data_IF_728819442767
#
_entry.id   IF_728819442767
#
_cell.length_a   1.000
_cell.length_b   1.000
_cell.length_c   1.000
_cell.angle_alpha   90.00
_cell.angle_beta   90.00
_cell.angle_gamma   90.00
#
_symmetry.space_group_name_H-M   'P 1'
#
loop_
_entity.id
_entity.type
_entity.pdbx_description
1 polymer ?
#
# COMPACT_ATOMS: atom_id res chain seq x y z
N UNK A 1 45.84 -6.53 6.11
CA UNK A 1 45.01 -6.73 5.42
C UNK A 1 45.10 -8.66 5.91
N UNK A 2 45.44 -9.22 6.44
CA UNK A 2 45.66 -10.89 6.60
C UNK A 2 44.65 -10.74 8.09
N UNK A 3 43.93 -10.11 8.63
CA UNK A 3 42.73 -9.98 9.88
C UNK A 3 41.60 -10.31 8.64
N UNK A 4 41.37 -9.92 7.89
CA UNK A 4 39.86 -9.84 7.10
C UNK A 4 39.87 -11.04 6.40
N UNK A 5 41.15 -11.47 5.95
CA UNK A 5 41.16 -12.98 5.05
C UNK A 5 41.20 -14.07 5.93
N UNK A 6 41.49 -13.82 7.10
CA UNK A 6 41.08 -15.17 8.33
C UNK A 6 39.81 -15.26 8.89
N UNK A 7 38.97 -13.76 8.75
CA UNK A 7 37.63 -14.28 8.85
C UNK A 7 36.65 -15.17 7.88
N UNK A 8 37.33 -14.41 6.81
CA UNK A 8 36.49 -15.16 5.27
C UNK A 8 36.74 -16.53 5.42
N UNK A 9 38.21 -16.94 5.85
CA UNK A 9 38.40 -18.48 5.60
C UNK A 9 37.79 -19.75 6.96
N UNK A 10 37.72 -18.52 8.06
CA UNK A 10 37.02 -19.25 9.45
C UNK A 10 35.30 -19.66 8.98
N UNK A 11 34.75 -18.28 8.38
CA UNK A 11 33.42 -18.36 7.66
C UNK A 11 32.75 -19.48 6.28
N UNK A 12 34.19 -20.15 5.98
CA UNK A 12 34.02 -20.94 4.73
C UNK A 12 34.48 -22.24 5.58
N UNK A 13 35.31 -22.24 6.26
CA UNK A 13 35.14 -23.89 6.65
C UNK A 13 34.28 -24.21 7.79
N UNK A 14 33.31 -23.14 8.04
CA UNK A 14 32.24 -23.59 8.81
C UNK A 14 31.13 -24.12 8.19
N UNK A 15 30.89 -24.27 6.85
CA UNK A 15 30.15 -24.05 5.65
C UNK A 15 30.35 -25.20 5.17
N UNK A 16 31.66 -26.19 5.36
CA UNK A 16 32.43 -27.65 4.43
C UNK A 16 32.79 -28.93 5.73
N UNK A 17 31.78 -28.57 6.95
CA UNK A 17 32.11 -29.73 7.71
C UNK A 17 31.01 -30.45 7.97
N UNK A 18 30.98 -31.55 7.04
CA UNK A 18 29.98 -32.51 7.26
C UNK A 18 30.88 -33.95 8.21
N UNK A 19 30.33 -34.02 9.55
CA UNK A 19 30.81 -35.33 9.93
C UNK A 19 30.34 -36.06 10.72
N UNK A 20 30.03 -37.29 10.38
CA UNK A 20 29.17 -38.71 10.47
C UNK A 20 29.21 -39.18 11.59
N UNK A 21 28.93 -38.56 13.12
CA UNK A 21 28.39 -39.19 14.55
C UNK A 21 27.63 -38.01 15.22
N UNK A 22 26.44 -38.65 15.00
CA UNK A 22 24.94 -38.28 16.28
C UNK A 22 23.82 -38.29 15.51
N UNK A 23 22.95 -38.96 16.11
CA UNK A 23 21.43 -39.80 15.90
C UNK A 23 20.50 -39.06 15.61
N UNK A 24 20.01 -39.10 14.49
CA UNK A 24 18.92 -38.28 13.77
C UNK A 24 17.64 -37.55 14.53
N UNK A 25 17.22 -36.30 14.97
CA UNK A 25 16.46 -35.89 16.03
C UNK A 25 15.08 -36.62 15.21
N UNK A 26 14.62 -37.33 15.87
CA UNK A 26 12.57 -37.69 15.89
C UNK A 26 12.24 -36.43 15.45
N UNK A 27 11.14 -37.23 14.29
CA UNK A 27 10.72 -37.01 13.20
C UNK A 27 9.48 -35.55 14.12
N UNK A 28 9.86 -34.32 13.66
CA UNK A 28 8.43 -33.15 14.12
C UNK A 28 7.42 -34.11 13.60
N UNK A 29 5.77 -34.05 14.47
CA UNK A 29 4.79 -34.10 14.01
C UNK A 29 4.49 -33.73 12.86
N UNK A 30 4.08 -35.03 12.32
CA UNK A 30 3.66 -34.46 10.53
C UNK A 30 2.51 -33.78 10.44
N UNK A 31 2.34 -32.63 9.22
CA UNK A 31 1.68 -31.35 9.12
C UNK A 31 0.23 -32.59 9.06
N UNK A 32 -0.62 -31.67 9.85
CA UNK A 32 -2.12 -32.27 10.37
C UNK A 32 -2.67 -32.20 8.96
N UNK A 33 -3.08 -33.11 8.73
CA UNK A 33 -4.33 -33.02 7.17
C UNK A 33 -5.65 -32.69 7.16
N UNK A 34 -5.72 -31.90 8.25
CA UNK A 34 -6.92 -31.61 8.36
C UNK A 34 -7.45 -29.32 9.11
N UNK A 35 -6.67 -29.24 7.82
CA UNK A 35 -7.40 -27.85 7.71
C UNK A 35 -7.55 -28.20 6.36
N UNK A 36 -8.68 -28.54 5.79
CA UNK A 36 -9.91 -28.25 4.68
C UNK A 36 -10.01 -27.00 4.93
N UNK A 37 -9.18 -26.13 3.50
CA UNK A 37 -9.85 -25.07 3.47
C UNK A 37 -11.64 -25.00 3.77
N UNK A 38 -12.28 -24.20 4.45
CA UNK A 38 -13.63 -24.10 3.95
C UNK A 38 -13.90 -23.31 2.57
N UNK A 39 -14.99 -23.98 2.18
CA UNK A 39 -15.40 -23.69 0.88
C UNK A 39 -15.05 -21.97 0.80
N UNK A 40 -14.03 -22.02 -0.45
CA UNK A 40 -14.23 -20.43 -0.69
C UNK A 40 -15.59 -19.51 -1.12
N UNK A 41 -15.59 -18.42 -0.56
CA UNK A 41 -16.78 -17.79 -0.72
C UNK A 41 -17.04 -18.11 -2.23
N UNK A 42 -18.81 -18.84 -2.38
CA UNK A 42 -18.77 -18.89 -3.63
C UNK A 42 -18.55 -17.65 -4.68
N UNK A 43 -17.56 -17.89 -5.76
CA UNK A 43 -18.02 -16.48 -6.77
C UNK A 43 -18.80 -16.04 -6.76
N UNK A 44 -19.56 -14.46 -6.37
CA UNK A 44 -20.88 -14.06 -6.70
C UNK A 44 -19.89 -13.83 -8.41
N UNK A 45 -21.17 -13.90 -8.91
CA UNK A 45 -21.33 -14.41 -10.37
C UNK A 45 -21.33 -12.46 -10.66
N UNK A 46 -19.87 -12.20 -10.95
CA UNK A 46 -19.74 -10.88 -11.60
C UNK A 46 -20.47 -10.85 -13.07
N UNK A 47 -20.58 -9.23 -12.88
CA UNK A 47 -22.03 -9.01 -14.03
C UNK A 47 -20.26 -9.36 -15.46
N UNK A 48 -20.91 -8.99 -16.50
CA UNK A 48 -20.02 -9.25 -17.37
C UNK A 48 -18.73 -8.01 -17.02
N UNK A 49 -17.39 -7.91 -17.49
CA UNK A 49 -16.83 -7.16 -16.97
C UNK A 49 -17.04 -5.82 -17.81
N UNK A 50 -17.67 -4.20 -17.63
CA UNK A 50 -17.34 -3.44 -18.35
C UNK A 50 -16.79 -3.39 -19.19
N UNK A 51 -17.05 -2.81 -20.56
CA UNK A 51 -16.33 -2.55 -21.45
C UNK A 51 -15.63 -1.01 -21.39
N UNK A 52 -14.34 -1.47 -22.12
CA UNK A 52 -13.14 -0.40 -21.36
C UNK A 52 -13.84 1.22 -21.80
N UNK A 53 -14.26 0.77 -22.93
CA UNK A 53 -15.19 2.79 -23.04
C UNK A 53 -16.39 2.97 -21.84
N UNK A 54 -17.12 2.23 -21.19
CA UNK A 54 -17.72 2.40 -20.16
C UNK A 54 -16.73 2.85 -18.97
N UNK A 55 -16.24 2.02 -18.64
CA UNK A 55 -14.75 2.68 -17.57
C UNK A 55 -14.13 3.61 -17.81
N UNK A 56 -13.96 4.49 -18.84
CA UNK A 56 -13.29 5.56 -19.39
C UNK A 56 -14.23 6.43 -19.17
N UNK A 57 -15.11 6.53 -19.31
CA UNK A 57 -16.77 7.32 -19.43
C UNK A 57 -16.98 7.47 -17.77
N UNK A 58 -16.75 6.76 -16.69
CA UNK A 58 -16.78 6.63 -15.56
C UNK A 58 -16.09 7.26 -14.81
N UNK A 59 -14.64 6.87 -15.69
CA UNK A 59 -13.59 7.82 -14.86
C UNK A 59 -13.56 9.30 -15.17
N UNK A 60 -13.69 9.62 -16.15
CA UNK A 60 -13.68 10.71 -17.15
C UNK A 60 -14.86 11.48 -16.79
N UNK A 61 -15.93 11.07 -15.77
CA UNK A 61 -17.28 11.73 -15.36
C UNK A 61 -17.05 12.37 -14.06
N UNK A 62 -15.71 11.61 -13.14
CA UNK A 62 -15.44 12.75 -11.83
C UNK A 62 -14.67 13.80 -12.07
N UNK A 63 -15.52 14.61 -11.06
CA UNK A 63 -14.53 16.05 -10.90
C UNK A 63 -13.56 16.07 -11.07
N UNK A 64 -12.75 17.05 -11.93
CA UNK A 64 -10.97 17.15 -11.96
C UNK A 64 -10.94 18.43 -11.08
N UNK A 65 -9.79 18.31 -10.24
CA UNK A 65 -9.82 19.21 -9.08
C UNK A 65 -8.30 18.96 -8.45
N UNK A 66 -7.39 19.62 -9.96
CA UNK A 66 -6.03 19.48 -9.26
C UNK A 66 -5.43 20.53 -7.74
N UNK A 67 -4.92 19.75 -7.25
CA UNK A 67 -4.53 20.34 -6.15
C UNK A 67 -3.34 21.85 -6.34
N UNK A 68 -3.63 22.58 -4.98
CA UNK A 68 -2.47 23.60 -5.41
C UNK A 68 -1.31 23.37 -5.19
N UNK A 69 -0.13 23.75 -5.81
CA UNK A 69 0.85 23.55 -6.28
C UNK A 69 2.03 23.24 -4.86
N UNK A 70 1.55 24.65 -4.31
CA UNK A 70 2.70 25.40 -2.95
C UNK A 70 1.68 24.61 -1.95
N UNK A 71 0.82 24.14 -1.90
CA UNK A 71 0.35 23.10 -0.59
C UNK A 71 0.84 21.58 -1.13
N UNK A 72 1.00 21.45 -2.17
CA UNK A 72 1.79 19.73 -2.23
C UNK A 72 3.51 19.87 -2.31
N UNK A 73 3.65 20.86 -2.27
CA UNK A 73 5.59 21.41 -1.50
C UNK A 73 5.44 21.37 -0.24
N UNK A 74 4.66 22.12 0.43
CA UNK A 74 4.50 22.25 1.74
C UNK A 74 4.16 20.85 2.29
N UNK A 75 3.69 20.35 1.69
CA UNK A 75 3.10 18.78 2.58
C UNK A 75 4.02 17.78 1.64
N UNK A 76 5.26 17.89 1.27
CA UNK A 76 6.07 17.29 0.62
C UNK A 76 5.43 16.50 -0.07
N UNK A 77 4.60 16.66 -1.15
CA UNK A 77 4.42 15.61 -2.13
C UNK A 77 4.91 16.35 -3.17
N UNK A 78 5.80 15.58 -3.53
CA UNK A 78 6.39 16.04 -4.93
C UNK A 78 6.52 15.45 -6.29
N UNK A 79 6.34 14.28 -6.11
CA UNK A 79 5.28 13.62 -7.04
C UNK A 79 4.17 14.61 -7.91
N UNK A 80 3.27 15.37 -7.48
CA UNK A 80 2.50 16.45 -8.26
C UNK A 80 2.99 17.60 -8.66
N UNK A 81 4.45 17.80 -8.24
CA UNK A 81 5.02 19.28 -8.41
C UNK A 81 6.01 19.44 -9.17
N UNK A 82 6.21 18.13 -9.88
CA UNK A 82 7.27 18.40 -11.70
C UNK A 82 8.90 18.69 -10.64
N UNK A 83 8.92 18.61 -9.84
CA UNK A 83 10.74 18.45 -9.14
C UNK A 83 10.70 17.21 -9.60
N UNK A 84 12.59 17.21 -9.87
CA UNK A 84 13.44 16.45 -10.47
C UNK A 84 13.59 15.50 -8.98
N UNK A 85 13.85 16.10 -8.14
CA UNK A 85 13.68 15.04 -7.00
C UNK A 85 12.82 13.80 -6.70
N UNK A 86 12.68 13.40 -7.12
CA UNK A 86 11.07 12.48 -7.62
C UNK A 86 11.65 10.82 -7.83
N UNK A 87 12.73 10.82 -7.86
CA UNK A 87 14.06 9.53 -8.19
C UNK A 87 13.46 8.90 -7.20
N UNK A 88 13.66 8.41 -5.86
CA UNK A 88 13.17 7.82 -5.04
C UNK A 88 11.80 7.24 -5.11
N UNK A 89 11.24 8.19 -5.31
CA UNK A 89 9.53 7.69 -5.44
C UNK A 89 9.30 6.71 -6.79
N UNK A 90 9.79 7.38 -7.97
CA UNK A 90 9.88 6.93 -9.17
C UNK A 90 10.30 5.28 -9.27
N UNK A 91 11.82 5.32 -8.47
CA UNK A 91 11.78 3.29 -7.85
C UNK A 91 11.12 3.14 -6.97
N UNK A 92 10.49 3.42 -6.30
CA UNK A 92 9.09 2.62 -5.52
C UNK A 92 8.06 2.52 -6.40
N UNK A 93 7.57 3.22 -7.18
CA UNK A 93 6.54 3.22 -8.03
C UNK A 93 6.79 1.90 -8.96
N UNK A 94 8.26 2.07 -9.91
CA UNK A 94 8.54 0.98 -10.59
C UNK A 94 8.61 -0.38 -10.61
N UNK A 95 9.22 -0.45 -8.88
CA UNK A 95 9.45 -1.85 -8.46
C UNK A 95 7.88 -2.06 -8.02
N UNK A 96 7.26 -1.44 -7.23
CA UNK A 96 5.85 -1.87 -6.73
C UNK A 96 4.83 -2.44 -7.92
N UNK A 97 4.64 -1.55 -9.25
CA UNK A 97 3.68 -1.51 -10.03
C UNK A 97 4.38 -3.40 -11.01
N UNK A 98 5.57 -3.57 -10.95
CA UNK A 98 6.29 -4.85 -11.41
C UNK A 98 5.75 -5.79 -10.73
N UNK A 99 6.05 -5.83 -9.03
CA UNK A 99 5.44 -6.46 -8.46
C UNK A 99 4.33 -7.14 -8.72
N UNK A 100 3.44 -5.75 -8.73
CA UNK A 100 1.79 -6.07 -8.49
C UNK A 100 1.42 -6.72 -9.76
N UNK A 101 2.14 -6.08 -11.04
CA UNK A 101 1.41 -6.73 -12.25
C UNK A 101 2.40 -8.36 -12.73
N UNK A 102 3.09 -8.29 -12.22
CA UNK A 102 3.20 -10.14 -12.55
C UNK A 102 2.76 -10.88 -11.59
N UNK A 103 1.84 -10.49 -10.77
CA UNK A 103 1.06 -11.40 -9.65
C UNK A 103 -0.16 -10.90 -10.47
N UNK A 104 -0.72 -10.18 -10.77
CA UNK A 104 -1.85 -9.84 -10.95
C UNK A 104 -2.64 -8.80 -9.86
N UNK A 105 -1.87 -8.42 -9.14
CA UNK A 105 -2.52 -7.27 -7.95
C UNK A 105 -3.03 -6.10 -8.61
N UNK A 106 -4.00 -5.51 -7.27
CA UNK A 106 -4.36 -4.16 -7.80
C UNK A 106 -4.57 -3.54 -6.79
N UNK A 107 -4.72 -4.34 -5.66
CA UNK A 107 -5.25 -3.69 -3.98
C UNK A 107 -4.07 -3.70 -3.47
N UNK A 108 -2.93 -2.24 -3.33
CA UNK A 108 -2.22 -2.13 -2.14
C UNK A 108 -2.61 -1.75 -0.94
N UNK A 109 -2.37 -1.67 0.46
CA UNK A 109 -1.97 -1.67 1.24
C UNK A 109 -0.95 -0.66 1.79
N UNK A 110 -1.35 0.46 2.40
CA UNK A 110 0.60 1.10 2.98
C UNK A 110 0.22 1.49 4.48
N UNK A 111 0.85 0.25 5.19
CA UNK A 111 0.76 0.94 6.58
C UNK A 111 2.33 1.07 7.54
N UNK A 112 2.38 1.22 8.57
CA UNK A 112 3.44 1.33 9.58
C UNK A 112 3.21 0.51 10.44
N UNK A 113 4.24 0.82 11.67
CA UNK A 113 3.85 -0.13 12.78
C UNK A 113 3.51 1.21 13.94
N UNK A 114 3.93 2.34 13.54
CA UNK A 114 4.05 3.36 14.53
C UNK A 114 3.27 4.65 13.84
N UNK A 115 2.41 5.29 14.86
CA UNK A 115 2.50 6.71 14.40
C UNK A 115 3.52 7.78 13.64
N UNK A 116 3.27 8.18 12.60
CA UNK A 116 4.25 9.29 12.03
C UNK A 116 5.11 9.19 11.31
N UNK A 117 5.07 7.59 11.10
CA UNK A 117 6.51 7.53 9.68
C UNK A 117 6.23 7.87 8.22
N UNK A 118 5.27 8.67 8.06
CA UNK A 118 4.67 9.15 6.95
C UNK A 118 3.83 8.44 5.75
N UNK A 119 3.25 7.64 6.13
CA UNK A 119 2.67 6.76 5.41
C UNK A 119 1.60 7.51 4.16
N UNK A 120 0.86 8.18 4.68
CA UNK A 120 -0.03 9.48 3.77
C UNK A 120 0.79 10.09 2.77
N UNK A 121 1.72 10.60 3.35
CA UNK A 121 2.78 11.52 2.22
C UNK A 121 3.69 10.24 1.39
N UNK A 122 3.72 9.07 1.66
CA UNK A 122 3.97 8.16 0.49
C UNK A 122 3.34 7.79 -0.33
N UNK A 123 1.45 7.35 0.11
CA UNK A 123 0.51 6.96 -0.64
C UNK A 123 0.17 8.05 -1.47
N UNK A 124 0.46 9.38 -1.50
CA UNK A 124 -0.01 10.93 -1.84
C UNK A 124 1.05 10.74 -3.49
N UNK A 125 2.76 10.78 -2.91
CA UNK A 125 3.53 10.76 -3.54
C UNK A 125 3.51 8.92 -4.66
N UNK A 126 3.59 8.51 -3.99
CA UNK A 126 2.83 7.23 -5.28
C UNK A 126 2.06 7.34 -6.09
N UNK A 127 1.06 7.69 -5.38
CA UNK A 127 0.04 7.88 -7.04
C UNK A 127 0.17 8.59 -7.29
N UNK A 128 0.66 9.88 -7.27
CA UNK A 128 1.20 11.04 -8.37
C UNK A 128 2.15 10.44 -8.96
N UNK A 129 3.16 9.67 -8.34
CA UNK A 129 4.06 9.08 -9.08
C UNK A 129 3.57 7.84 -10.16
N UNK A 130 2.35 7.20 -9.89
CA UNK A 130 1.67 6.62 -11.05
C UNK A 130 0.84 7.12 -12.04
N UNK A 131 0.22 7.98 -11.43
CA UNK A 131 -0.36 8.70 -12.82
C UNK A 131 -0.08 9.95 -14.12
N UNK A 132 1.60 10.03 -13.17
CA UNK A 132 2.42 10.51 -14.24
C UNK A 132 2.72 9.27 -15.87
N UNK A 133 2.09 8.50 -15.62
CA UNK A 133 2.38 7.19 -16.48
C UNK A 133 0.87 7.53 -17.10
N UNK A 134 0.76 7.99 -18.62
CA UNK A 134 -0.30 8.13 -19.75
C UNK A 134 -1.26 6.97 -19.44
N UNK A 135 -0.84 5.97 -19.09
CA UNK A 135 -1.64 4.45 -19.43
C UNK A 135 -1.61 3.89 -18.01
N UNK A 136 -1.40 4.16 -17.09
CA UNK A 136 -1.67 4.27 -15.65
C UNK A 136 -2.47 4.46 -14.67
N UNK A 137 -3.72 3.69 -14.45
CA UNK A 137 -4.60 4.72 -13.68
C UNK A 137 -4.47 4.04 -11.98
N UNK A 138 -4.68 5.85 -10.99
CA UNK A 138 -4.48 4.90 -9.58
C UNK A 138 -5.65 5.55 -9.04
N UNK A 139 -6.09 4.45 -8.16
CA UNK A 139 -7.36 5.10 -7.09
C UNK A 139 -6.07 4.95 -5.69
N UNK A 140 -6.55 6.51 -5.15
CA UNK A 140 -5.95 6.17 -3.70
C UNK A 140 -6.91 6.61 -3.09
N UNK A 141 -7.37 5.33 -1.69
CA UNK A 141 -8.51 5.40 -0.76
C UNK A 141 -8.49 5.88 0.81
N UNK A 142 -8.72 6.64 0.97
CA UNK A 142 -8.60 6.54 2.63
C UNK A 142 -8.80 5.94 3.61
N UNK A 143 -8.41 5.19 4.18
CA UNK A 143 -8.88 4.01 4.95
C UNK A 143 -8.19 4.01 6.23
N UNK A 144 -7.27 4.70 6.85
CA UNK A 144 -7.07 5.70 7.85
C UNK A 144 -8.49 6.28 8.60
N UNK A 145 -9.54 5.75 8.91
CA UNK A 145 -10.43 6.45 9.33
C UNK A 145 -10.69 7.05 10.51
N UNK A 146 -9.59 6.91 11.42
CA UNK A 146 -9.30 7.55 12.72
C UNK A 146 -8.66 8.31 12.73
N UNK A 147 -7.55 8.83 11.73
CA UNK A 147 -7.28 10.24 11.44
C UNK A 147 -7.38 10.49 10.08
N UNK A 148 -8.47 10.59 9.41
CA UNK A 148 -7.76 11.52 7.90
C UNK A 148 -7.42 12.36 7.69
N UNK A 149 -6.61 12.73 6.90
CA UNK A 149 -5.69 13.93 6.51
C UNK A 149 -5.48 14.00 5.24
N UNK A 150 -6.60 13.20 3.97
CA UNK A 150 -6.33 13.55 2.61
C UNK A 150 -7.00 14.80 1.78
N UNK A 151 -7.72 15.31 2.44
CA UNK A 151 -8.67 16.24 2.52
C UNK A 151 -7.44 17.87 2.66
N UNK A 152 -7.26 17.59 3.97
CA UNK A 152 -6.17 18.52 4.28
C UNK A 152 -4.92 18.66 3.54
N UNK A 153 -4.60 17.61 3.81
CA UNK A 153 -2.94 17.34 2.69
C UNK A 153 -2.99 18.11 1.06
N UNK A 154 -3.90 17.90 0.53
CA UNK A 154 -4.20 18.32 -0.87
C UNK A 154 -5.13 19.51 -0.70
N UNK A 155 -5.99 19.49 0.30
CA UNK A 155 -5.95 21.19 0.13
C UNK A 155 -8.02 21.16 -0.72
N UNK A 156 -8.56 19.71 -0.63
CA UNK A 156 -9.57 19.59 -1.76
C UNK A 156 -10.55 20.21 -1.39
N UNK A 157 -11.39 20.93 -2.30
CA UNK A 157 -12.55 21.46 -2.62
C UNK A 157 -13.15 21.15 -3.52
N UNK A 158 -14.45 20.82 -2.78
CA UNK A 158 -15.26 19.77 -3.31
C UNK A 158 -14.96 17.82 -2.96
N UNK A 159 -15.92 17.14 -3.70
CA UNK A 159 -15.44 15.98 -3.38
C UNK A 159 -16.50 15.30 -2.18
N UNK A 160 -16.82 14.45 -1.67
CA UNK A 160 -17.83 13.53 -1.32
C UNK A 160 -17.09 13.15 -0.16
N UNK A 161 -17.97 12.21 1.17
CA UNK A 161 -17.09 11.90 1.85
C UNK A 161 -17.12 10.03 1.72
N UNK A 162 -16.00 9.84 1.41
CA UNK A 162 -15.33 8.25 1.38
C UNK A 162 -16.17 7.37 2.47
N UNK A 163 -16.17 7.61 3.52
CA UNK A 163 -16.60 7.07 4.45
C UNK A 163 -18.38 6.56 4.60
N UNK A 164 -19.11 7.47 3.74
CA UNK A 164 -20.92 7.15 3.13
C UNK A 164 -20.24 5.79 1.80
N UNK A 165 -19.17 5.58 1.26
CA UNK A 165 -19.20 5.14 -0.04
C UNK A 165 -18.91 3.98 0.67
N UNK A 166 -18.06 3.75 1.96
CA UNK A 166 -17.90 2.49 2.60
C UNK A 166 -19.27 2.03 3.26
N UNK A 167 -20.05 2.93 3.63
CA UNK A 167 -21.16 2.55 4.49
C UNK A 167 -22.48 2.36 3.30
N UNK A 168 -22.54 2.39 2.23
CA UNK A 168 -23.29 1.98 0.51
C UNK A 168 -24.50 3.36 1.06
N UNK A 169 -23.93 4.65 1.29
CA UNK A 169 -25.03 5.89 1.60
C UNK A 169 -24.69 6.80 0.58
N UNK A 170 -23.52 6.39 -0.01
CA UNK A 170 -23.29 7.32 -1.50
C UNK A 170 -22.39 6.47 -2.85
N UNK A 171 -22.51 6.88 -3.94
CA UNK A 171 -21.92 5.77 -4.79
C UNK A 171 -20.40 6.69 -4.91
N UNK A 172 -19.17 6.01 -5.76
CA UNK A 172 -17.77 6.75 -5.75
C UNK A 172 -17.86 7.74 -6.56
N UNK A 173 -18.96 8.00 -7.11
CA UNK A 173 -19.18 9.26 -8.56
C UNK A 173 -19.07 10.55 -7.86
N UNK A 174 -20.36 10.24 -6.25
CA UNK A 174 -20.37 11.62 -5.72
C UNK A 174 -19.67 11.97 -4.33
N UNK A 175 -18.39 10.97 -3.81
CA UNK A 175 -17.70 11.24 -3.30
C UNK A 175 -15.92 11.35 -3.77
N UNK A 176 -15.79 10.36 -5.24
CA UNK A 176 -14.67 10.46 -6.00
C UNK A 176 -14.13 11.82 -6.46
N UNK A 177 -12.89 12.18 -6.52
CA UNK A 177 -12.58 13.39 -7.39
C UNK A 177 -10.99 12.54 -8.20
N UNK A 178 -10.87 13.45 -9.30
CA UNK A 178 -9.17 13.10 -10.14
C UNK A 178 -8.28 14.51 -9.61
N UNK A 179 -7.45 13.89 -8.97
CA UNK A 179 -5.92 15.01 -8.84
C UNK A 179 -5.46 15.07 -9.60
N UNK A 180 -5.35 14.39 -10.75
CA UNK A 180 -4.73 14.69 -11.88
C UNK A 180 -4.90 13.57 -12.90
N UNK A 181 -5.17 13.26 -14.41
CA UNK A 181 -5.43 13.33 -15.55
C UNK A 181 -6.07 11.53 -14.81
N UNK A 182 -5.35 11.19 -14.37
CA UNK A 182 -5.06 9.68 -13.97
C UNK A 182 -4.97 9.01 -12.69
N UNK A 183 -5.47 9.93 -12.14
CA UNK A 183 -5.39 10.25 -10.31
C UNK A 183 -6.78 10.42 -9.71
N UNK A 184 -7.40 9.03 -9.31
CA UNK A 184 -8.54 9.48 -8.71
C UNK A 184 -7.84 9.52 -6.96
N UNK A 185 -8.93 9.93 -6.09
CA UNK A 185 -9.33 10.01 -4.73
C UNK A 185 -10.59 9.46 -4.01
N UNK A 186 -10.41 8.59 -2.95
CA UNK A 186 -11.90 8.70 -2.25
C UNK A 186 -11.21 9.42 -1.18
N UNK A 187 -11.66 10.54 -0.57
CA UNK A 187 -10.76 11.11 1.15
C UNK A 187 -12.52 11.34 1.71
N UNK A 188 -12.35 10.92 3.14
CA UNK A 188 -13.01 11.08 4.33
C UNK A 188 -13.03 12.58 4.68
N UNK A 189 -14.52 13.38 5.27
CA UNK A 189 -14.85 14.25 5.83
C UNK A 189 -14.57 14.10 6.71
N UNK A 190 -14.21 13.38 7.75
CA UNK A 190 -13.54 13.44 9.19
C UNK A 190 -13.39 12.14 9.38
N UNK A 191 -13.29 11.87 10.96
CA UNK A 191 -12.68 10.34 11.76
C UNK A 191 -14.33 9.92 11.67
N UNK A 192 -14.04 8.82 11.75
CA UNK A 192 -14.99 7.72 11.36
C UNK A 192 -15.33 6.90 12.90
N UNK A 193 -16.47 6.61 13.64
CA UNK A 193 -16.55 5.74 14.27
C UNK A 193 -16.62 4.30 14.24
N UNK A 194 -15.82 3.23 14.92
CA UNK A 194 -15.97 1.69 14.92
C UNK A 194 -15.15 1.92 12.69
N UNK A 195 -13.96 2.29 13.21
CA UNK A 195 -13.52 1.95 11.89
C UNK A 195 -13.20 0.64 11.01
N UNK A 196 -12.68 -0.43 12.36
CA UNK A 196 -12.34 -1.73 11.93
C UNK A 196 -13.74 -2.39 11.57
N UNK A 197 -15.04 -2.10 12.34
CA UNK A 197 -15.87 -2.69 11.89
C UNK A 197 -16.44 -1.96 10.30
N UNK A 198 -16.58 -0.83 10.33
CA UNK A 198 -16.91 -0.93 9.18
C UNK A 198 -15.71 -1.29 7.53
N UNK A 199 -14.77 -1.23 8.12
CA UNK A 199 -13.72 -1.68 6.91
C UNK A 199 -14.42 -2.91 6.69
N UNK A 200 -14.97 -4.18 7.83
CA UNK A 200 -15.27 -5.24 7.45
C UNK A 200 -16.43 -5.60 7.00
N UNK A 201 -17.14 -4.25 6.94
CA UNK A 201 -18.99 -4.46 6.59
C UNK A 201 -19.00 -5.30 5.10
N UNK A 202 -20.09 -5.65 4.83
CA UNK A 202 -20.52 -6.22 3.61
C UNK A 202 -20.42 -5.35 2.48
N UNK A 203 -21.26 -3.94 2.97
CA UNK A 203 -21.46 -2.49 2.52
C UNK A 203 -19.98 -2.57 2.02
N UNK A 204 -19.09 -2.20 2.53
CA UNK A 204 -17.79 -1.77 2.41
C UNK A 204 -17.15 -3.09 1.01
N UNK A 205 -16.56 -4.15 1.52
CA UNK A 205 -16.44 -5.09 0.59
C UNK A 205 -17.67 -4.58 -0.78
N UNK A 206 -18.28 -4.77 -1.00
CA UNK A 206 -19.03 -4.45 -2.37
C UNK A 206 -18.84 -2.70 -2.96
N UNK A 207 -18.39 -1.93 -2.10
CA UNK A 207 -18.44 -0.69 -2.38
C UNK A 207 -17.23 -0.74 -2.92
N UNK A 208 -16.28 -0.94 -2.50
CA UNK A 208 -14.55 -1.54 -3.21
C UNK A 208 -14.51 -2.49 -4.29
N UNK A 209 -15.43 -3.29 -4.43
CA UNK A 209 -15.19 -4.26 -5.76
C UNK A 209 -16.36 -3.80 -6.68
N UNK A 210 -17.27 -2.85 -6.79
CA UNK A 210 -18.02 -1.98 -7.47
C UNK A 210 -17.03 -0.82 -7.74
N UNK A 211 -16.11 -0.17 -7.17
CA UNK A 211 -15.10 0.75 -7.64
C UNK A 211 -13.99 0.01 -8.59
N UNK A 212 -13.36 -1.20 -8.01
CA UNK A 212 -12.82 -1.90 -8.99
C UNK A 212 -13.19 -1.97 -10.40
N UNK A 213 -14.56 -2.90 -10.57
CA UNK A 213 -15.19 -2.86 -11.44
C UNK A 213 -15.43 -1.79 -12.45
N UNK A 214 -16.33 -0.94 -11.93
CA UNK A 214 -16.64 0.50 -12.85
C UNK A 214 -15.39 1.27 -13.00
N UNK A 215 -14.79 1.47 -12.36
CA UNK A 215 -13.30 2.34 -12.91
C UNK A 215 -12.10 2.20 -13.82
N UNK A 216 -12.26 0.66 -13.34
CA UNK A 216 -11.49 -0.61 -13.71
C UNK A 216 -9.70 0.08 -13.66
N UNK A 217 -9.25 0.61 -12.57
CA UNK A 217 -8.28 1.16 -12.14
C UNK A 217 -6.60 -0.11 -12.17
N UNK A 218 -5.73 0.68 -13.02
CA UNK A 218 -4.45 -0.19 -12.99
C UNK A 218 -3.96 -0.54 -10.89
N UNK A 219 -4.10 0.34 -10.42
CA UNK A 219 -4.01 0.17 -8.79
C UNK A 219 -4.52 0.76 -8.00
N UNK A 220 -5.24 0.40 -6.75
CA UNK A 220 -5.98 0.65 -5.96
C UNK A 220 -5.09 0.93 -4.73
N UNK A 221 -4.44 1.91 -4.15
CA UNK A 221 -3.96 2.39 -2.71
C UNK A 221 -4.62 2.58 -1.52
N UNK A 222 -4.70 2.11 -0.88
CA UNK A 222 -4.97 1.77 0.49
C UNK A 222 -4.15 2.68 1.71
N UNK A 223 -4.45 4.16 2.27
CA UNK A 223 -3.56 4.71 3.32
C UNK A 223 -4.15 4.41 4.80
N UNK A 224 -3.22 3.27 5.13
CA UNK A 224 -3.78 2.50 6.51
C UNK A 224 -3.41 2.87 7.70
N UNK A 225 -4.49 3.08 8.93
CA UNK A 225 -3.66 3.36 9.61
C UNK A 225 -2.37 2.79 10.44
N UNK A 226 -1.57 3.43 11.59
CA UNK A 226 -0.62 2.40 12.28
C UNK A 226 -0.86 0.63 12.66
N UNK A 227 -0.15 0.16 12.41
CA UNK A 227 -0.57 -1.43 12.56
C UNK A 227 -0.76 -1.53 13.90
N UNK A 228 0.57 -1.25 14.85
CA UNK A 228 0.20 -1.30 16.31
C UNK A 228 -0.35 -0.38 16.86
N UNK A 229 -1.47 0.33 16.65
CA UNK A 229 -1.97 1.00 17.09
C UNK A 229 -3.60 1.04 17.18
N UNK A 230 -4.24 -0.23 16.72
CA UNK A 230 -5.42 -0.78 16.47
C UNK A 230 -5.85 -1.93 15.62
N UNK A 231 -6.82 -2.86 15.70
CA UNK A 231 -7.22 -3.93 14.71
C UNK A 231 -7.40 -3.41 13.64
N UNK A 232 -7.30 -2.40 13.03
CA UNK A 232 -8.19 -1.94 11.42
C UNK A 232 -7.05 -2.43 10.25
N UNK A 233 -6.18 -2.69 10.82
CA UNK A 233 -5.07 -2.99 9.28
C UNK A 233 -5.76 -4.92 9.48
N UNK A 234 -5.85 -5.62 10.50
CA UNK A 234 -5.85 -6.78 10.30
C UNK A 234 -7.57 -6.59 10.03
N UNK A 235 -8.28 -6.19 10.76
CA UNK A 235 -9.74 -5.93 10.04
C UNK A 235 -9.80 -5.66 8.51
N UNK A 236 -9.14 -5.12 7.81
CA UNK A 236 -9.01 -4.72 6.66
C UNK A 236 -8.09 -6.17 5.37
N UNK A 237 -6.94 -5.85 5.89
CA UNK A 237 -5.79 -6.58 5.26
C UNK A 237 -6.23 -8.05 4.40
N UNK A 238 -7.10 -8.89 5.03
CA UNK A 238 -7.61 -9.76 3.88
C UNK A 238 -8.82 -9.00 2.81
N UNK A 239 -9.22 -8.30 2.34
CA UNK A 239 -9.24 -7.08 1.22
C UNK A 239 -8.22 -6.89 0.31
N UNK A 240 -6.43 -7.03 0.78
CA UNK A 240 -5.74 -6.15 -0.11
C UNK A 240 -4.77 -7.84 -0.77
N UNK A 241 -4.62 -7.12 -1.87
CA UNK A 241 -3.72 -8.63 -2.66
C UNK A 241 -2.62 -8.67 -1.66
N UNK A 242 -1.72 -7.25 -1.35
CA UNK A 242 -0.56 -6.53 -0.69
C UNK A 242 -0.40 -5.56 0.61
N UNK A 243 0.60 -5.95 0.71
CA UNK A 243 1.18 -4.56 1.94
C UNK A 243 2.33 -4.16 2.03
N UNK A 244 2.81 -3.31 1.84
CA UNK A 244 3.56 -2.10 2.05
C UNK A 244 3.94 -1.37 3.03
N UNK A 245 5.09 -1.85 4.09
CA UNK A 245 5.08 -1.41 5.12
C UNK A 245 6.23 -0.39 5.53
N UNK A 246 5.82 0.98 6.12
CA UNK A 246 6.48 1.73 5.86
C UNK A 246 7.31 2.32 7.74
N UNK A 247 8.66 1.89 7.15
CA UNK A 247 9.61 2.20 8.30
C UNK A 247 10.35 3.62 8.48
N UNK A 248 10.15 4.05 9.65
CA UNK A 248 11.04 5.34 9.87
C UNK A 248 12.14 5.15 10.47
N UNK A 249 12.99 5.68 9.65
CA UNK A 249 14.95 6.18 10.34
C UNK A 249 15.13 6.42 11.48
N UNK A 250 15.88 5.89 12.10
CA UNK A 250 15.72 6.49 13.80
C UNK A 250 14.44 5.90 14.91
N UNK A 251 13.56 5.30 14.52
CA UNK A 251 12.44 5.53 15.09
C UNK A 251 11.84 4.30 15.20
N UNK A 252 11.53 3.29 13.86
CA UNK A 252 10.71 1.88 13.73
C UNK A 252 12.15 1.24 14.25
N UNK A 253 11.84 0.24 14.90
CA UNK A 253 12.45 -0.57 15.62
C UNK A 253 12.56 -1.98 14.43
N UNK A 254 13.79 -2.81 14.44
CA UNK A 254 13.70 -4.06 13.63
C UNK A 254 12.53 -5.08 14.44
N UNK A 255 12.48 -5.19 15.73
CA UNK A 255 11.07 -5.75 16.43
C UNK A 255 9.98 -5.58 16.13
N UNK A 256 9.85 -4.10 15.90
CA UNK A 256 8.27 -3.71 15.23
C UNK A 256 7.91 -4.33 13.94
N UNK A 257 8.77 -4.48 13.26
CA UNK A 257 9.08 -4.71 11.79
C UNK A 257 8.14 -6.18 12.14
N UNK A 258 9.48 -6.93 12.74
CA UNK A 258 8.95 -8.50 12.43
C UNK A 258 7.56 -9.10 12.71
N UNK A 259 7.10 -8.45 13.78
CA UNK A 259 5.65 -8.49 14.40
C UNK A 259 5.02 -7.95 13.54
N UNK A 260 4.99 -6.76 12.65
CA UNK A 260 3.67 -6.26 11.48
C UNK A 260 3.83 -7.16 10.30
N UNK A 261 5.15 -7.85 10.22
CA UNK A 261 5.38 -8.67 9.04
C UNK A 261 4.70 -10.11 8.98
N UNK A 262 4.70 -10.53 10.48
CA UNK A 262 4.14 -11.92 10.94
C UNK A 262 2.71 -11.92 10.75
N UNK A 263 2.09 -10.90 11.77
CA UNK A 263 0.68 -10.34 11.45
C UNK A 263 0.27 -10.50 10.52
N UNK A 264 0.87 -9.80 9.56
CA UNK A 264 0.38 -9.29 8.02
C UNK A 264 0.52 -10.64 6.97
N UNK A 265 1.35 -11.26 7.23
CA UNK A 265 1.74 -12.91 6.54
C UNK A 265 0.73 -13.70 6.91
N UNK A 266 -0.03 -13.63 7.87
CA UNK A 266 -1.30 -14.69 8.42
C UNK A 266 -2.82 -13.90 7.56
N UNK A 267 -2.50 -12.51 6.97
CA UNK A 267 -4.24 -12.12 6.82
C UNK A 267 -3.63 -12.26 4.96
N UNK A 268 -2.25 -11.62 4.50
CA UNK A 268 -1.51 -11.11 2.94
C UNK A 268 -0.56 -10.72 2.50
N UNK A 269 -0.21 -10.46 1.51
CA UNK A 269 1.41 -10.54 1.09
C UNK A 269 1.75 -9.28 1.86
N UNK A 270 3.09 -9.96 2.27
CA UNK A 270 3.85 -8.61 2.59
C UNK A 270 4.79 -7.76 0.93
N UNK A 271 4.04 -7.21 0.85
CA UNK A 271 5.30 -6.86 -0.81
C UNK A 271 6.56 -6.37 -0.44
N UNK A 272 6.97 -5.63 0.51
CA UNK A 272 8.11 -5.51 1.31
C UNK A 272 8.49 -3.89 2.36
N UNK A 273 10.20 -4.10 2.77
CA UNK A 273 9.43 -2.64 3.76
C UNK A 273 10.27 -1.54 2.79
N UNK A 274 9.44 -0.13 2.81
CA UNK A 274 10.24 1.26 2.84
C UNK A 274 10.55 1.93 3.74
N UNK A 275 12.17 2.19 3.71
CA UNK A 275 12.54 3.15 4.63
C UNK A 275 12.37 4.65 4.60
N UNK A 276 11.88 5.53 5.25
CA UNK A 276 11.73 6.89 5.20
C UNK A 276 12.18 7.44 6.21
N UNK A 277 12.06 9.07 6.10
CA UNK A 277 12.82 9.92 7.16
C UNK A 277 14.26 9.54 6.76
N UNK A 278 14.89 9.05 6.27
CA UNK A 278 16.85 8.89 6.17
C UNK A 278 17.42 10.42 5.75
N UNK A 279 17.95 10.66 6.85
CA UNK A 279 18.85 12.42 7.05
C UNK A 279 19.66 12.23 6.01
N UNK A 280 20.45 10.63 5.62
CA UNK A 280 21.86 10.69 5.15
C UNK A 280 21.54 9.60 3.75
N UNK A 281 21.26 9.60 3.07
CA UNK A 281 21.57 8.52 1.91
C UNK A 281 23.22 9.08 1.53
N UNK A 282 24.06 8.01 1.64
CA UNK A 282 25.43 8.18 1.04
C UNK A 282 25.24 8.75 0.00
N UNK A 283 26.77 9.26 -0.73
CA UNK A 283 26.01 9.37 -1.96
C UNK A 283 26.44 8.86 -3.16
N UNK A 284 26.97 7.81 -2.17
CA UNK A 284 26.99 6.14 -3.25
C UNK A 284 25.80 5.71 -3.80
N UNK A 285 24.44 6.06 -2.56
CA UNK A 285 23.81 5.15 -2.92
C UNK A 285 22.06 6.44 -3.39
N UNK A 286 22.65 7.76 -3.08
CA UNK A 286 21.73 8.29 -3.93
C UNK A 286 21.59 8.62 -5.08
N UNK A 287 20.60 7.64 -6.21
CA UNK A 287 21.04 8.02 -7.46
C UNK A 287 20.81 9.35 -8.31
N UNK A 288 22.05 10.10 -7.96
CA UNK A 288 22.37 11.31 -8.37
C UNK A 288 21.55 12.05 -10.11
N UNK A 289 20.96 12.81 -10.13
CA UNK A 289 19.89 13.54 -11.54
C UNK A 289 21.39 13.46 -12.60
N UNK A 290 20.95 12.79 -13.54
CA UNK A 290 21.63 12.33 -14.82
C UNK A 290 21.35 14.14 -15.22
N UNK A 291 22.32 15.06 -15.63
CA UNK A 291 22.05 16.20 -15.86
C UNK A 291 21.62 16.32 -17.61
#
# INVERSE_FOLDING_TARGET
MERIQSAIAKARAARSGLDPADPAPATGPAPNPATAAGPAPAPMLLGPALRPAEATAAWEALPLSPPDRALLERQRIIGGTGHSETGAFDMLRTRVLHQMRSKGWKRLGITSPTPGCGKTTMVMNLGFGVARNAEQRCILLETDLRRPSFGKKLGLRGGGDFAKVLRGEAEFAQAGLRCAQNLAIGACAGPVRAPAELLQSSSALTALAGIEEIYAPDVMIFDLPPMLAGDDVMAFAGQLDCVLLLAAAETTTVKEIDVCERDLATQTNVLGVVLNKCRYMDRTEGYGAYD
#
